data_IF_116167975662
#
_entry.id   IF_116167975662
#
_cell.length_a   1.000
_cell.length_b   1.000
_cell.length_c   1.000
_cell.angle_alpha   90.00
_cell.angle_beta   90.00
_cell.angle_gamma   90.00
#
_symmetry.space_group_name_H-M   'P 1'
#
loop_
_entity.id
_entity.type
_entity.pdbx_description
1 polymer ?
#
# COMPACT_ATOMS: atom_id res chain seq x y z
N UNK A 1 4.96 -15.81 8.77
CA UNK A 1 5.24 -15.48 7.90
C UNK A 1 5.44 -14.18 7.40
N UNK A 2 6.38 -13.62 6.76
CA UNK A 2 6.47 -12.16 6.42
C UNK A 2 5.59 -12.33 4.62
N UNK A 3 3.96 -11.89 4.88
CA UNK A 3 3.82 -11.68 3.28
C UNK A 3 4.44 -11.24 2.70
N UNK A 4 4.85 -11.29 0.93
CA UNK A 4 5.73 -10.42 0.12
C UNK A 4 4.56 -9.76 -0.25
N UNK A 5 4.04 -8.75 0.33
CA UNK A 5 2.74 -8.10 -0.29
C UNK A 5 3.44 -7.27 -1.73
N UNK A 6 4.90 -6.85 -2.23
CA UNK A 6 5.29 -6.77 -3.12
C UNK A 6 4.67 -7.46 -4.65
N UNK A 7 4.66 -8.78 -4.19
CA UNK A 7 3.61 -9.08 -5.56
C UNK A 7 2.26 -8.61 -5.57
N UNK A 8 1.78 -8.50 -4.80
CA UNK A 8 0.34 -8.44 -4.87
C UNK A 8 0.00 -6.24 -5.08
N UNK A 9 0.65 -5.21 -4.50
CA UNK A 9 0.13 -4.32 -4.55
C UNK A 9 1.77 -3.90 -5.37
N UNK A 10 1.08 -2.74 -6.23
CA UNK A 10 2.23 -1.45 -6.67
C UNK A 10 1.81 -0.41 -6.54
N UNK A 11 2.75 0.62 -6.15
CA UNK A 11 2.73 2.16 -5.75
C UNK A 11 3.28 2.53 -7.02
N UNK A 12 2.53 3.51 -7.85
CA UNK A 12 2.52 3.63 -8.56
C UNK A 12 1.50 3.54 -9.82
N UNK A 13 0.34 3.15 -9.46
CA UNK A 13 -0.34 2.52 -10.56
C UNK A 13 -0.40 3.98 -11.62
N UNK A 14 -1.05 3.58 -13.21
CA UNK A 14 -0.93 4.45 -14.40
C UNK A 14 -2.20 4.93 -14.08
N UNK A 15 -3.41 4.43 -13.20
CA UNK A 15 -4.54 4.92 -13.19
C UNK A 15 -4.54 5.99 -11.66
N UNK A 16 -4.04 6.29 -10.39
CA UNK A 16 -3.93 7.05 -9.53
C UNK A 16 -2.37 7.09 -8.74
N UNK A 17 -1.70 8.19 -9.84
CA UNK A 17 -0.74 8.72 -9.45
C UNK A 17 -0.66 8.80 -7.83
N UNK A 18 0.71 8.26 -7.21
CA UNK A 18 1.16 8.54 -5.72
C UNK A 18 -0.09 7.50 -5.02
N UNK A 19 -1.05 6.88 -5.07
CA UNK A 19 -1.52 5.59 -4.28
C UNK A 19 -0.97 4.29 -4.72
N UNK A 20 -0.93 3.58 -3.29
CA UNK A 20 -1.09 2.00 -3.59
C UNK A 20 -1.59 1.42 -3.73
N UNK A 21 -2.08 0.60 -5.11
CA UNK A 21 -2.97 0.00 -5.64
C UNK A 21 -2.58 -1.54 -5.76
N UNK A 22 -3.70 -2.22 -5.43
CA UNK A 22 -3.95 -3.87 -6.18
C UNK A 22 -4.09 -4.03 -7.20
N UNK A 23 -2.43 -4.64 -7.67
CA UNK A 23 -2.31 -4.99 -9.20
C UNK A 23 -3.51 -5.98 -9.84
N UNK A 24 -3.29 -5.10 -10.92
CA UNK A 24 -4.64 -5.70 -12.05
C UNK A 24 -5.98 -5.42 -11.87
N UNK A 25 -5.93 -4.79 -10.89
CA UNK A 25 -7.51 -4.29 -10.45
C UNK A 25 -7.66 -2.98 -9.74
N UNK A 26 -6.97 -1.99 -10.02
CA UNK A 26 -6.83 -0.73 -9.63
C UNK A 26 -7.56 -0.07 -8.83
N UNK A 27 -7.77 -1.49 -7.51
CA UNK A 27 -8.63 -0.99 -6.10
C UNK A 27 -7.16 -0.47 -5.17
N UNK A 28 -7.83 0.97 -4.69
CA UNK A 28 -6.26 1.16 -3.33
C UNK A 28 -6.46 0.71 -2.38
N UNK A 29 -5.42 0.28 -1.91
CA UNK A 29 -4.97 -0.24 -0.56
C UNK A 29 -5.97 0.67 0.21
N UNK A 30 -5.84 1.79 0.44
CA UNK A 30 -6.65 2.35 1.40
C UNK A 30 -8.27 1.76 1.45
N UNK A 31 -9.13 2.01 0.28
CA UNK A 31 -10.28 1.42 0.43
C UNK A 31 -10.49 0.17 1.07
N UNK A 32 -9.75 -0.70 0.66
CA UNK A 32 -9.73 -2.42 1.24
C UNK A 32 -9.71 -2.70 2.78
N UNK A 33 -8.36 -1.67 3.37
CA UNK A 33 -8.95 -1.11 4.69
C UNK A 33 -9.90 -0.65 4.97
N UNK A 34 -10.47 0.19 4.82
CA UNK A 34 -11.23 1.30 5.24
C UNK A 34 -12.97 0.05 5.49
N UNK A 35 -12.62 -1.00 3.95
CA UNK A 35 -13.71 -2.12 4.09
C UNK A 35 -13.01 -2.96 5.39
N UNK A 36 -12.45 -3.05 5.90
CA UNK A 36 -11.32 -4.28 6.57
C UNK A 36 -12.10 -3.66 8.06
N UNK A 37 -12.06 -1.88 8.04
CA UNK A 37 -12.36 -1.63 9.39
C UNK A 37 -13.73 -1.53 9.66
N UNK A 38 -14.34 -1.42 8.58
CA UNK A 38 -15.50 -1.45 8.69
C UNK A 38 -16.58 -2.97 8.73
N UNK A 39 -15.88 -4.05 8.10
CA UNK A 39 -16.78 -4.79 8.42
C UNK A 39 -16.24 -5.72 9.14
N UNK A 40 -14.98 -5.87 10.14
CA UNK A 40 -14.71 -6.65 10.55
C UNK A 40 -13.42 -7.64 10.07
N UNK A 41 -13.54 -7.94 8.80
CA UNK A 41 -13.38 -9.89 8.78
C UNK A 41 -12.95 -9.69 6.77
N UNK A 42 -12.64 -10.40 6.55
CA UNK A 42 -12.32 -10.88 5.06
C UNK A 42 -13.38 -11.17 4.34
N UNK A 43 -14.00 -11.51 5.33
CA UNK A 43 -15.34 -12.23 4.89
C UNK A 43 -16.51 -10.81 4.22
N UNK A 44 -16.60 -9.83 4.80
CA UNK A 44 -16.71 -8.63 4.43
C UNK A 44 -16.47 -7.69 3.22
N UNK A 45 -14.69 -7.81 3.54
CA UNK A 45 -13.81 -7.17 1.89
C UNK A 45 -14.68 -8.24 1.28
N UNK A 46 -14.64 -9.38 0.83
CA UNK A 46 -15.24 -9.79 -0.77
C UNK A 46 -16.44 -9.87 -0.58
N UNK A 47 -16.96 -9.80 0.32
CA UNK A 47 -18.75 -9.24 0.15
C UNK A 47 -18.59 -8.15 -0.59
N UNK A 48 -17.71 -7.14 -0.54
CA UNK A 48 -17.69 -5.64 -1.28
C UNK A 48 -17.07 -5.77 -2.21
N UNK A 49 -16.24 -6.49 -2.49
CA UNK A 49 -15.05 -6.69 -3.55
C UNK A 49 -14.84 -8.01 -3.57
N UNK A 50 -15.56 -8.93 -4.84
CA UNK A 50 -15.65 -10.20 -4.74
C UNK A 50 -14.67 -10.96 -5.80
N UNK A 51 -14.11 -10.04 -6.52
CA UNK A 51 -12.32 -10.06 -7.26
C UNK A 51 -11.24 -10.38 -6.42
N UNK A 52 -11.74 -9.80 -5.26
CA UNK A 52 -10.14 -10.01 -4.15
C UNK A 52 -10.32 -11.55 -4.09
N UNK A 53 -9.08 -11.81 -3.70
CA UNK A 53 -8.86 -13.20 -2.86
C UNK A 53 -7.95 -12.82 -1.92
N UNK A 54 -8.02 -13.86 -0.40
CA UNK A 54 -7.57 -13.53 0.58
C UNK A 54 -6.26 -13.11 0.70
N UNK A 55 -5.41 -13.44 0.04
CA UNK A 55 -3.76 -13.64 -0.19
C UNK A 55 -4.06 -11.91 -0.84
N UNK A 56 -4.55 -11.05 -1.53
CA UNK A 56 -4.32 -9.91 -1.99
C UNK A 56 -4.85 -9.01 -0.81
N UNK A 57 -6.16 -9.59 -0.36
CA UNK A 57 -6.50 -8.41 0.87
C UNK A 57 -5.22 -8.62 2.25
N UNK A 58 -4.71 -10.06 2.50
CA UNK A 58 -3.44 -9.80 3.05
C UNK A 58 -2.34 -8.91 2.75
N UNK A 59 -2.42 -8.74 1.67
CA UNK A 59 -1.03 -8.09 1.05
C UNK A 59 -1.45 -6.66 1.55
N UNK A 60 -2.45 -6.12 1.29
CA UNK A 60 -2.99 -4.62 2.11
C UNK A 60 -2.49 -5.04 3.59
N UNK A 61 -3.21 -5.86 4.26
CA UNK A 61 -2.81 -5.71 5.88
C UNK A 61 -1.10 -5.81 6.20
N UNK A 62 -0.13 -6.51 5.05
CA UNK A 62 1.13 -6.91 5.20
C UNK A 62 1.75 -5.28 4.46
N UNK A 63 1.19 -4.49 3.74
CA UNK A 63 1.78 -3.69 3.51
C UNK A 63 1.17 -2.10 4.14
N UNK A 64 0.53 -2.07 5.03
CA UNK A 64 0.13 -1.27 6.33
C UNK A 64 0.81 -1.66 7.27
N UNK A 65 0.91 -3.01 7.38
CA UNK A 65 1.97 -3.35 8.74
C UNK A 65 3.31 -2.80 8.08
N UNK A 66 4.17 -2.82 7.02
CA UNK A 66 5.15 -2.23 6.55
C UNK A 66 5.24 -0.10 6.62
N UNK A 67 4.08 0.09 6.40
CA UNK A 67 3.59 1.28 6.39
C UNK A 67 4.41 2.19 7.70
N UNK A 68 3.44 1.23 8.93
CA UNK A 68 3.29 1.67 10.28
C UNK A 68 4.73 1.52 11.23
N UNK A 69 5.46 0.60 10.73
CA UNK A 69 6.90 0.58 11.18
C UNK A 69 7.70 1.76 11.02
N UNK A 70 8.07 2.28 12.11
CA UNK A 70 8.80 3.70 12.77
C UNK A 70 10.08 3.10 11.72
N UNK A 71 10.67 4.02 10.76
CA UNK A 71 11.41 4.15 10.33
C UNK A 71 12.38 5.51 10.26
N UNK A 72 13.11 5.22 12.00
CA UNK A 72 14.02 6.20 12.28
C UNK A 72 14.67 6.33 11.00
N UNK A 73 14.64 7.31 10.17
CA UNK A 73 16.04 7.44 9.01
C UNK A 73 16.88 8.76 9.84
N UNK A 74 18.40 8.59 9.63
CA UNK A 74 19.02 9.80 10.10
C UNK A 74 18.37 10.83 9.31
N UNK A 75 18.85 11.89 9.67
CA UNK A 75 18.58 13.06 8.96
C UNK A 75 19.21 13.11 7.71
N UNK A 76 21.08 12.48 7.77
CA UNK A 76 21.18 12.73 6.25
C UNK A 76 20.71 12.10 5.57
N UNK A 77 19.84 10.97 5.86
CA UNK A 77 18.83 10.47 4.32
C UNK A 77 17.84 11.43 3.75
N UNK A 78 17.24 12.13 4.52
CA UNK A 78 16.25 12.87 4.44
C UNK A 78 16.49 14.39 3.42
N UNK A 79 18.13 14.81 3.55
CA UNK A 79 18.37 15.96 2.52
C UNK A 79 18.76 15.84 1.79
N UNK A 80 18.69 14.53 1.23
CA UNK A 80 19.54 13.92 0.09
C UNK A 80 18.10 14.06 -0.96
N UNK A 81 17.10 13.71 -0.57
CA UNK A 81 15.51 13.64 -1.68
C UNK A 81 14.77 15.20 -1.74
N UNK A 82 15.62 16.38 -1.03
CA UNK A 82 14.65 17.44 -1.53
C UNK A 82 16.29 18.28 -2.04
N UNK A 83 17.31 18.07 -1.38
CA UNK A 83 18.14 19.08 -2.12
C UNK A 83 18.90 18.87 -3.55
N UNK A 84 18.76 17.70 -4.14
CA UNK A 84 19.31 17.18 -5.18
C UNK A 84 18.19 18.19 -6.47
N UNK A 85 16.92 19.00 -5.92
CA UNK A 85 16.52 19.23 -7.18
C UNK A 85 16.82 20.77 -7.37
N UNK A 86 17.48 21.32 -6.25
CA UNK A 86 17.84 22.57 -6.44
C UNK A 86 19.15 23.11 -6.90
N UNK A 87 20.20 21.65 -6.67
CA UNK A 87 21.34 22.10 -7.23
C UNK A 87 21.56 21.92 -8.71
N UNK A 88 21.08 21.72 -9.48
CA UNK A 88 21.07 21.68 -11.39
C UNK A 88 20.30 22.73 -11.79
N UNK A 89 20.20 23.97 -11.61
CA UNK A 89 19.31 25.02 -12.04
C UNK A 89 20.49 25.99 -12.24
#
# INVERSE_FOLDING_TARGET
MKSDWRNFIAVDSAYHPAKASIRNKDIPVETVLEELARSGSIRGVRSRFPQLNTAEIRACLAYAAELVKENILPLSAYIDSRFMRYMVS
#
